data_IF_930548249278
#
_entry.id   IF_930548249278
#
_cell.length_a   1.000
_cell.length_b   1.000
_cell.length_c   1.000
_cell.angle_alpha   90.00
_cell.angle_beta   90.00
_cell.angle_gamma   90.00
#
_symmetry.space_group_name_H-M   'P 1'
#
loop_
_entity.id
_entity.type
_entity.pdbx_description
1 polymer ?
#
# COMPACT_ATOMS: atom_id res chain seq x y z
N UNK A 1 25.58 -68.98 3.44
CA UNK A 1 26.04 -67.96 3.45
C UNK A 1 24.98 -66.83 3.28
N UNK A 2 24.23 -66.60 4.85
CA UNK A 2 23.08 -65.83 4.56
C UNK A 2 23.15 -64.14 4.98
N UNK A 3 22.98 -63.42 4.14
CA UNK A 3 23.39 -61.75 4.91
C UNK A 3 21.49 -61.38 5.08
N UNK A 4 21.58 -60.65 6.76
CA UNK A 4 20.78 -60.11 7.28
C UNK A 4 20.14 -58.99 6.28
N UNK A 5 18.66 -58.57 6.83
CA UNK A 5 17.90 -57.55 6.11
C UNK A 5 18.66 -56.32 7.14
N UNK A 6 18.90 -55.25 7.00
CA UNK A 6 19.29 -53.67 7.66
C UNK A 6 17.50 -52.94 7.76
N UNK A 7 17.18 -53.19 8.99
CA UNK A 7 16.17 -52.36 9.09
C UNK A 7 16.12 -50.77 9.22
N UNK A 8 15.27 -50.36 8.12
CA UNK A 8 15.54 -48.38 7.92
C UNK A 8 14.39 -47.98 8.87
N UNK A 9 14.55 -47.18 9.90
CA UNK A 9 13.57 -46.70 10.72
C UNK A 9 13.03 -45.25 9.94
N UNK A 10 12.56 -44.86 9.45
CA UNK A 10 12.24 -43.73 8.75
C UNK A 10 11.21 -43.34 10.11
N UNK A 11 11.94 -41.82 10.61
CA UNK A 11 11.35 -40.59 11.38
C UNK A 11 10.46 -40.00 10.48
N UNK A 12 8.87 -39.98 11.28
CA UNK A 12 8.24 -39.78 11.04
C UNK A 12 7.83 -37.74 11.60
N UNK A 13 7.56 -37.34 10.35
CA UNK A 13 7.45 -35.65 10.31
C UNK A 13 6.81 -35.31 11.78
N UNK A 14 7.15 -34.45 12.64
CA UNK A 14 6.51 -33.96 13.45
C UNK A 14 5.48 -32.84 13.01
N UNK A 15 4.11 -33.22 13.11
CA UNK A 15 3.15 -31.84 13.20
C UNK A 15 3.28 -31.12 13.64
N UNK A 16 3.43 -29.73 13.40
CA UNK A 16 3.65 -28.53 13.49
C UNK A 16 2.25 -28.49 14.70
N UNK A 17 2.40 -27.59 15.73
CA UNK A 17 1.99 -27.27 16.39
C UNK A 17 0.87 -26.13 16.47
N UNK A 18 -0.18 -26.06 15.93
CA UNK A 18 -0.91 -25.12 15.73
C UNK A 18 -0.66 -23.97 17.03
N UNK A 19 0.15 -23.17 16.85
CA UNK A 19 -0.16 -21.93 18.10
C UNK A 19 -0.96 -20.51 17.29
N UNK A 20 -2.31 -21.06 17.96
CA UNK A 20 -3.48 -19.68 17.89
C UNK A 20 -3.24 -18.99 18.49
N UNK A 21 -2.20 -17.79 17.23
CA UNK A 21 -1.95 -16.86 17.36
C UNK A 21 -3.27 -15.85 17.34
N UNK A 22 -3.72 -15.19 18.66
CA UNK A 22 -4.91 -14.44 18.39
C UNK A 22 -4.35 -13.10 17.53
N UNK A 23 -5.24 -12.81 16.31
CA UNK A 23 -4.30 -11.32 15.61
C UNK A 23 -4.50 -10.06 16.28
N UNK A 24 -3.40 -9.67 16.39
CA UNK A 24 -3.23 -8.35 17.03
C UNK A 24 -4.14 -7.60 16.83
N UNK A 25 -4.04 -6.68 18.13
CA UNK A 25 -5.11 -5.16 17.27
C UNK A 25 -4.91 -4.65 15.98
N UNK A 26 -3.47 -4.19 15.64
CA UNK A 26 -2.99 -3.44 14.60
C UNK A 26 -3.95 -4.60 13.06
N UNK A 27 -4.03 -6.13 13.20
CA UNK A 27 -4.21 -7.00 11.83
C UNK A 27 -5.91 -6.61 11.69
N UNK A 28 -6.33 -6.82 12.89
CA UNK A 28 -7.98 -6.65 12.91
C UNK A 28 -8.29 -5.16 12.55
N UNK A 29 -7.66 -3.95 12.79
CA UNK A 29 -8.17 -2.72 12.35
C UNK A 29 -7.91 -2.59 10.93
N UNK A 30 -6.90 -3.43 10.09
CA UNK A 30 -6.62 -3.05 8.99
C UNK A 30 -7.77 -4.02 8.20
N UNK A 31 -7.97 -5.11 8.73
CA UNK A 31 -9.06 -5.91 8.10
C UNK A 31 -10.19 -5.38 8.08
N UNK A 32 -10.65 -4.01 9.29
CA UNK A 32 -11.89 -3.68 9.08
C UNK A 32 -11.79 -2.53 8.35
N UNK A 33 -10.94 -1.61 8.03
CA UNK A 33 -10.82 -0.51 7.20
C UNK A 33 -11.18 -0.71 5.49
N UNK A 34 -10.11 -2.36 5.31
CA UNK A 34 -10.10 -2.88 3.84
C UNK A 34 -11.89 -3.55 3.29
N UNK A 35 -12.65 -3.76 4.68
CA UNK A 35 -13.80 -4.36 4.82
C UNK A 35 -14.77 -2.98 4.23
N UNK A 36 -14.93 -1.91 4.88
CA UNK A 36 -15.30 -0.70 4.81
C UNK A 36 -15.23 0.17 3.50
N UNK A 37 -14.09 0.01 3.25
CA UNK A 37 -13.41 0.48 1.55
C UNK A 37 -14.06 -0.31 0.89
N UNK A 38 -13.95 -1.97 0.69
CA UNK A 38 -14.91 -2.18 -0.34
C UNK A 38 -16.59 -2.33 -0.37
N UNK A 39 -17.37 -1.78 0.98
CA UNK A 39 -18.76 -0.88 0.71
C UNK A 39 -18.93 0.62 0.53
N UNK A 40 -17.76 1.18 0.97
CA UNK A 40 -18.08 2.73 0.50
C UNK A 40 -17.65 2.76 -1.34
N UNK A 41 -16.97 1.57 -2.13
CA UNK A 41 -16.50 1.50 -3.70
C UNK A 41 -18.25 1.47 -4.29
N UNK A 42 -18.39 0.25 -3.48
CA UNK A 42 -20.41 -0.50 -3.73
C UNK A 42 -20.70 0.59 -3.84
N UNK A 43 -21.07 1.73 -2.46
CA UNK A 43 -21.86 2.81 -2.49
C UNK A 43 -21.78 3.90 -3.22
N UNK A 44 -20.60 3.71 -4.04
CA UNK A 44 -20.11 4.93 -4.61
C UNK A 44 -19.31 6.14 -3.85
N UNK A 45 -19.45 6.26 -2.66
CA UNK A 45 -19.02 6.76 -1.83
C UNK A 45 -17.64 7.40 -1.52
N UNK A 46 -16.95 8.38 -1.47
CA UNK A 46 -15.29 8.91 -1.40
C UNK A 46 -14.82 8.44 -0.64
N UNK A 47 -13.36 7.91 -1.05
CA UNK A 47 -12.42 7.53 0.12
C UNK A 47 -11.57 8.35 -0.02
N UNK A 48 -10.77 9.04 1.04
CA UNK A 48 -9.88 10.03 1.02
C UNK A 48 -8.92 9.08 2.30
N UNK A 49 -7.21 8.95 1.41
CA UNK A 49 -6.28 8.80 2.58
C UNK A 49 -4.96 9.45 2.09
N UNK A 50 -4.87 10.07 3.29
CA UNK A 50 -4.00 11.24 3.20
C UNK A 50 -2.46 10.30 4.00
N UNK A 51 -1.29 11.05 3.94
CA UNK A 51 0.14 10.47 4.12
C UNK A 51 1.11 11.41 3.64
N UNK A 52 2.46 11.28 3.89
CA UNK A 52 3.48 11.51 3.67
C UNK A 52 4.00 10.77 2.53
N UNK A 53 4.70 10.98 1.89
CA UNK A 53 5.04 10.33 0.48
C UNK A 53 6.07 9.25 0.79
N UNK A 54 6.29 9.32 1.54
CA UNK A 54 7.21 8.12 2.36
C UNK A 54 6.68 7.01 3.07
N UNK A 55 5.31 7.25 3.36
CA UNK A 55 4.91 6.30 4.14
C UNK A 55 3.76 5.31 3.32
N UNK A 56 3.49 5.64 2.15
CA UNK A 56 2.92 5.16 1.00
C UNK A 56 3.68 3.86 0.41
N UNK A 57 5.18 3.52 0.78
CA UNK A 57 5.97 2.28 0.78
C UNK A 57 5.44 1.33 1.33
N UNK A 58 4.65 1.55 2.39
CA UNK A 58 4.48 0.42 3.16
C UNK A 58 3.33 -0.94 2.81
N UNK A 59 3.72 -2.07 3.15
CA UNK A 59 3.45 -3.37 2.56
C UNK A 59 2.26 -3.38 3.00
N UNK A 60 1.17 -2.56 3.61
CA UNK A 60 -0.03 -2.77 4.83
C UNK A 60 -0.99 -2.37 3.60
N UNK A 61 -1.40 -4.25 3.46
CA UNK A 61 -3.11 -4.25 2.16
C UNK A 61 -3.99 -3.20 2.43
N UNK A 62 -4.13 -2.23 3.09
CA UNK A 62 -5.14 -1.02 3.43
C UNK A 62 -4.25 -0.02 2.32
N UNK A 63 -3.05 0.35 2.58
CA UNK A 63 -2.00 1.58 1.41
C UNK A 63 -2.13 0.46 0.42
N UNK A 64 -2.48 -0.78 -0.28
CA UNK A 64 -1.87 -1.28 -1.11
C UNK A 64 -3.75 -1.42 -1.90
N UNK A 65 -4.52 -0.94 -1.54
CA UNK A 65 -5.50 -1.45 -1.95
C UNK A 65 -5.94 0.57 -2.48
N UNK A 66 -5.58 1.71 -1.85
CA UNK A 66 -5.60 2.46 -1.59
C UNK A 66 -4.83 3.15 -3.27
N UNK A 67 -3.16 2.63 -3.28
CA UNK A 67 -2.63 2.93 -4.01
C UNK A 67 -2.76 2.24 -5.40
N UNK A 68 -4.05 1.40 -5.97
CA UNK A 68 -4.43 0.42 -7.15
C UNK A 68 -5.05 1.42 -7.74
N UNK A 69 -5.57 2.41 -6.75
CA UNK A 69 -6.71 3.91 -7.40
C UNK A 69 -6.15 4.69 -8.55
N UNK A 70 -4.58 4.63 -8.29
CA UNK A 70 -3.53 5.61 -9.12
C UNK A 70 -4.20 7.16 -9.31
N UNK A 71 -4.61 7.23 -8.62
CA UNK A 71 -5.66 8.72 -8.92
C UNK A 71 -5.03 9.42 -6.98
N UNK A 72 -4.85 11.00 -7.32
CA UNK A 72 -4.55 11.11 -6.32
C UNK A 72 -3.50 12.68 -6.32
N UNK A 73 -3.47 13.29 -5.44
CA UNK A 73 -2.75 14.67 -5.53
C UNK A 73 -1.32 14.75 -4.49
N UNK A 74 -0.57 15.21 -5.01
CA UNK A 74 1.02 15.55 -3.81
C UNK A 74 1.14 16.63 -4.20
N UNK A 75 1.23 17.16 -2.66
CA UNK A 75 1.82 18.66 -2.52
C UNK A 75 3.55 18.71 -2.67
N UNK A 76 3.80 19.96 -3.54
CA UNK A 76 5.40 19.66 -3.30
C UNK A 76 5.76 18.50 -3.95
N UNK A 77 5.62 17.91 -5.01
CA UNK A 77 6.35 16.46 -5.52
C UNK A 77 7.44 16.86 -5.83
N UNK A 78 8.02 15.01 -5.76
CA UNK A 78 9.32 14.86 -6.43
C UNK A 78 9.46 13.98 -7.58
N UNK A 79 10.34 13.65 -8.45
CA UNK A 79 10.53 12.58 -9.66
C UNK A 79 9.84 11.53 -9.26
N UNK A 80 10.20 11.18 -8.04
CA UNK A 80 9.98 9.96 -7.84
C UNK A 80 8.51 9.28 -7.05
N UNK A 81 8.14 10.11 -7.00
CA UNK A 81 6.37 10.02 -6.27
C UNK A 81 6.16 9.56 -7.41
N UNK A 82 6.18 10.07 -8.74
CA UNK A 82 4.97 9.40 -9.51
C UNK A 82 5.06 8.17 -10.00
N UNK A 83 6.15 7.41 -10.29
CA UNK A 83 6.13 5.87 -10.26
C UNK A 83 5.83 5.41 -9.18
N UNK A 84 6.43 5.45 -7.74
CA UNK A 84 5.93 5.30 -6.43
C UNK A 84 4.40 4.76 -6.12
N UNK A 85 3.48 6.61 -6.52
CA UNK A 85 2.32 6.28 -5.73
C UNK A 85 1.53 6.15 -7.56
N UNK A 86 1.52 6.34 -8.85
CA UNK A 86 0.96 6.80 -9.46
C UNK A 86 1.14 5.61 -10.70
N UNK A 87 2.21 5.05 -10.86
CA UNK A 87 2.80 4.76 -12.30
C UNK A 87 2.64 5.56 -13.26
N UNK A 88 3.37 6.84 -12.88
CA UNK A 88 3.23 7.69 -13.91
C UNK A 88 4.56 8.54 -13.58
N UNK A 89 5.58 8.43 -14.48
CA UNK A 89 6.52 9.30 -14.43
C UNK A 89 5.96 10.82 -14.53
N UNK A 90 6.95 11.49 -12.90
CA UNK A 90 6.80 12.87 -13.07
C UNK A 90 8.11 13.61 -14.05
N UNK A 91 8.28 14.35 -14.76
CA UNK A 91 9.17 15.65 -14.94
C UNK A 91 10.01 15.66 -13.83
N UNK A 92 11.55 15.89 -14.26
CA UNK A 92 11.96 16.23 -12.93
C UNK A 92 11.30 18.34 -12.80
N UNK A 93 11.11 18.13 -11.49
CA UNK A 93 10.34 19.47 -11.21
C UNK A 93 11.23 20.19 -9.75
N UNK A 94 11.78 21.28 -10.30
CA UNK A 94 12.68 22.08 -8.83
C UNK A 94 11.37 22.30 -7.88
N UNK A 95 12.03 22.15 -6.72
CA UNK A 95 10.88 22.17 -5.43
C UNK A 95 10.81 23.48 -5.27
N UNK A 96 11.61 25.10 -5.61
CA UNK A 96 11.41 26.47 -5.82
C UNK A 96 10.29 26.66 -6.12
N UNK A 97 9.39 25.64 -7.42
CA UNK A 97 8.65 26.18 -8.05
C UNK A 97 7.63 26.00 -7.58
N UNK A 98 7.37 24.92 -6.06
CA UNK A 98 6.35 24.22 -5.59
C UNK A 98 6.16 25.21 -4.28
N UNK A 99 5.58 26.54 -4.37
CA UNK A 99 4.94 27.00 -2.87
C UNK A 99 4.14 25.98 -2.27
N UNK A 100 4.11 26.69 -0.94
CA UNK A 100 2.65 25.89 0.18
C UNK A 100 1.51 25.87 -0.85
N UNK A 101 0.88 24.55 -0.88
CA UNK A 101 -0.34 24.89 -1.41
C UNK A 101 -0.09 24.19 -2.93
N UNK A 102 1.22 24.77 -3.57
CA UNK A 102 1.49 23.80 -4.93
C UNK A 102 1.45 22.19 -5.03
N UNK A 103 0.96 21.77 -6.14
CA UNK A 103 1.43 19.78 -6.20
C UNK A 103 0.88 20.09 -7.42
N UNK A 104 0.76 18.45 -7.82
CA UNK A 104 0.27 17.93 -9.02
C UNK A 104 -0.72 17.08 -8.78
N UNK A 105 -2.07 17.01 -9.33
CA UNK A 105 -3.02 15.96 -9.41
C UNK A 105 -2.97 15.16 -10.60
N UNK A 106 -2.84 13.98 -10.29
CA UNK A 106 -2.89 12.49 -10.81
C UNK A 106 -4.20 11.87 -11.08
N UNK A 107 -4.62 11.40 -12.60
CA UNK A 107 -5.82 11.20 -12.72
C UNK A 107 -5.30 10.93 -14.37
N UNK A 108 -5.61 8.87 -14.20
CA UNK A 108 -5.85 8.26 -16.07
C UNK A 108 -4.51 8.67 -16.29
N UNK A 109 -3.56 8.67 -15.47
CA UNK A 109 -1.67 8.36 -16.27
C UNK A 109 -1.66 10.15 -16.71
N UNK A 110 -2.69 10.94 -16.69
CA UNK A 110 -2.25 12.25 -16.85
C UNK A 110 -1.95 13.34 -15.39
N UNK A 111 -1.12 14.43 -15.79
CA UNK A 111 -0.26 15.07 -15.14
C UNK A 111 -0.89 16.07 -15.38
N UNK A 112 -1.57 17.08 -13.68
CA UNK A 112 -1.82 18.27 -13.89
C UNK A 112 -1.18 18.98 -12.80
N UNK A 113 -1.04 20.38 -12.84
CA UNK A 113 -0.26 21.34 -12.10
C UNK A 113 -1.42 22.07 -11.46
N UNK A 114 -1.87 22.00 -9.86
CA UNK A 114 -2.43 22.58 -9.33
C UNK A 114 -1.96 22.95 -8.20
N UNK A 115 -2.82 24.26 -7.88
CA UNK A 115 -2.80 25.56 -6.53
C UNK A 115 -3.74 25.19 -6.03
N UNK A 116 -3.82 24.63 -4.72
CA UNK A 116 -4.74 24.53 -3.44
C UNK A 116 -4.34 25.55 -2.73
N UNK A 117 -5.88 26.24 -2.39
CA UNK A 117 -5.89 26.99 -1.21
C UNK A 117 -5.57 26.50 0.08
N UNK A 118 -5.00 27.83 0.78
CA UNK A 118 -4.37 27.23 1.97
C UNK A 118 -5.95 27.62 2.70
N UNK A 119 -6.05 27.13 4.28
CA UNK A 119 -7.05 27.40 5.02
C UNK A 119 -7.03 28.02 5.80
N UNK A 120 -7.34 29.29 6.36
CA UNK A 120 -7.00 30.22 6.98
C UNK A 120 -7.14 29.70 8.60
#
# INVERSE_FOLDING_TARGET
MACPPTSSSRPTPARPSATSRKPSRASTASRRARRRRGAAKRNGHLLLAEAETSTWGSSWPLVADVRNGRRGLVLQPDHLDGDALFRTPFPRMARAEFPVGRGVYVESGRLRRVQIPVAD
#
